data_IF_259767427895
#
_entry.id   IF_259767427895
#
_cell.length_a   1.000
_cell.length_b   1.000
_cell.length_c   1.000
_cell.angle_alpha   90.00
_cell.angle_beta   90.00
_cell.angle_gamma   90.00
#
_symmetry.space_group_name_H-M   'P 1'
#
loop_
_entity.id
_entity.type
_entity.pdbx_description
1 polymer ?
#
# COMPACT_ATOMS: atom_id res chain seq x y z
N UNK A 1 1.14 -16.87 7.31
CA UNK A 1 1.60 -15.33 6.50
C UNK A 1 0.31 -14.49 7.05
N UNK A 2 0.56 -12.96 7.26
CA UNK A 2 -0.79 -12.09 8.10
C UNK A 2 -0.73 -11.15 6.62
N UNK A 3 -1.47 -10.94 5.93
CA UNK A 3 -2.19 -10.30 4.79
C UNK A 3 -2.84 -9.34 5.38
N UNK A 4 -2.75 -7.80 5.11
CA UNK A 4 -3.65 -6.43 5.13
C UNK A 4 -3.85 -5.87 3.57
N UNK A 5 -5.10 -5.68 3.51
CA UNK A 5 -5.80 -5.32 1.92
C UNK A 5 -5.77 -4.14 1.88
N UNK A 6 -5.89 -3.62 0.31
CA UNK A 6 -5.68 -2.37 0.21
C UNK A 6 -7.05 -1.92 0.41
N UNK A 7 -7.10 -0.27 0.01
CA UNK A 7 -8.64 0.58 0.39
C UNK A 7 -9.08 -0.12 -1.15
N UNK A 8 -10.40 0.11 -0.32
CA UNK A 8 -11.83 -0.88 -1.43
C UNK A 8 -10.97 -2.31 -1.66
N UNK A 9 -10.30 -2.76 -1.38
CA UNK A 9 -10.08 -4.12 -1.88
C UNK A 9 -9.99 -5.58 -0.27
N UNK A 10 -10.37 -6.55 -0.50
CA UNK A 10 -10.32 -7.72 -0.40
C UNK A 10 -9.53 -9.00 -1.29
N UNK A 11 -8.96 -9.22 -0.17
CA UNK A 11 -8.24 -10.53 -1.39
C UNK A 11 -7.39 -10.47 -2.17
N UNK A 12 -7.28 -9.17 -2.78
CA UNK A 12 -6.03 -8.89 -3.59
C UNK A 12 -4.33 -9.51 -3.37
N UNK A 13 -4.36 -10.51 -2.14
CA UNK A 13 -3.10 -11.29 -2.18
C UNK A 13 -2.89 -11.69 -3.23
N UNK A 14 -3.90 -11.96 -3.69
CA UNK A 14 -3.83 -13.28 -5.23
C UNK A 14 -2.79 -12.65 -6.30
N UNK A 15 -3.06 -11.66 -6.24
CA UNK A 15 -2.36 -10.43 -7.58
C UNK A 15 -0.71 -10.43 -7.02
N UNK A 16 -0.41 -10.73 -6.02
CA UNK A 16 0.89 -10.24 -5.32
C UNK A 16 1.62 -11.89 -5.37
N UNK A 17 0.53 -13.16 -5.51
CA UNK A 17 1.43 -14.54 -4.83
C UNK A 17 2.86 -14.65 -5.76
N UNK A 18 3.35 -14.35 -7.32
CA UNK A 18 4.53 -14.25 -7.80
C UNK A 18 5.59 -14.05 -6.54
N UNK A 19 4.95 -13.08 -6.10
CA UNK A 19 6.24 -11.94 -5.03
C UNK A 19 6.17 -12.53 -3.48
N UNK A 20 4.51 -13.03 -3.14
CA UNK A 20 4.48 -13.19 -1.83
C UNK A 20 5.47 -14.69 -0.76
N UNK A 21 5.86 -13.90 -0.30
CA UNK A 21 6.57 -15.10 0.89
C UNK A 21 6.08 -15.74 2.00
N UNK A 22 5.60 -16.61 1.41
CA UNK A 22 4.53 -17.69 2.17
C UNK A 22 5.16 -17.95 3.07
N UNK A 23 5.36 -17.82 4.48
CA UNK A 23 5.89 -18.22 6.08
C UNK A 23 4.70 -17.23 6.88
N UNK A 24 4.98 -18.73 7.82
CA UNK A 24 4.54 -17.46 9.14
C UNK A 24 4.73 -16.50 9.96
N UNK A 25 6.07 -16.34 9.68
CA UNK A 25 6.97 -15.50 10.01
C UNK A 25 6.51 -13.78 8.88
N UNK A 26 5.81 -13.98 7.81
CA UNK A 26 5.67 -12.86 6.83
C UNK A 26 4.52 -12.51 7.18
N UNK A 27 4.57 -10.84 7.32
CA UNK A 27 3.73 -9.83 7.20
C UNK A 27 3.98 -9.10 5.86
N UNK A 28 2.13 -9.27 5.44
CA UNK A 28 2.30 -8.58 3.82
C UNK A 28 1.42 -7.34 4.25
N UNK A 29 1.18 -6.45 3.37
CA UNK A 29 0.32 -5.45 2.96
C UNK A 29 0.22 -4.89 1.81
N UNK A 30 -0.47 -4.11 1.27
CA UNK A 30 -0.90 -3.73 0.22
C UNK A 30 -1.34 -1.91 -0.39
N UNK A 31 -0.63 -1.29 -0.48
CA UNK A 31 -1.37 0.01 -0.44
C UNK A 31 -1.94 0.75 0.79
N UNK A 32 -3.00 0.57 1.48
CA UNK A 32 -3.61 1.27 2.59
C UNK A 32 -3.05 -0.18 3.70
N UNK A 33 -3.12 -1.51 3.15
CA UNK A 33 -2.84 -2.17 3.70
C UNK A 33 -1.50 -2.66 4.29
N UNK A 34 -0.58 -1.37 3.51
CA UNK A 34 0.61 -1.60 3.84
C UNK A 34 1.52 -0.94 5.48
N UNK A 35 0.22 0.14 5.32
CA UNK A 35 0.44 1.40 6.63
C UNK A 35 -0.26 0.56 7.57
N UNK A 36 -0.69 -0.57 7.67
CA UNK A 36 -1.80 -1.66 9.21
C UNK A 36 -0.31 -2.84 9.00
N UNK A 37 0.51 -3.13 7.79
CA UNK A 37 1.29 -4.29 7.93
C UNK A 37 2.39 -3.49 8.73
N UNK A 38 2.83 -2.26 8.40
CA UNK A 38 3.87 -1.59 9.41
C UNK A 38 3.34 -1.07 10.84
N UNK A 39 2.06 -0.59 10.89
CA UNK A 39 1.81 -0.70 12.22
C UNK A 39 1.81 -1.86 13.07
N UNK A 40 1.51 -3.01 12.29
CA UNK A 40 1.00 -4.18 13.38
C UNK A 40 2.03 -4.72 13.17
N UNK A 41 3.42 -4.73 12.22
CA UNK A 41 4.71 -5.30 12.82
C UNK A 41 5.86 -4.34 13.80
N UNK A 42 5.25 -2.97 13.87
CA UNK A 42 5.71 -2.19 15.11
C UNK A 42 4.78 -2.52 16.35
N UNK A 43 3.75 -3.03 16.44
CA UNK A 43 3.35 -3.26 17.80
C UNK A 43 3.42 -4.70 18.44
N UNK A 44 4.03 -5.50 17.20
CA UNK A 44 3.41 -6.91 17.08
C UNK A 44 4.53 -7.40 18.58
N UNK A 45 4.19 -8.33 19.35
CA UNK A 45 5.16 -9.13 19.95
C UNK A 45 5.61 -10.16 19.61
N UNK A 46 5.04 -10.93 18.67
CA UNK A 46 5.71 -12.56 18.70
C UNK A 46 6.38 -12.42 17.31
N UNK A 47 7.53 -12.80 16.74
CA UNK A 47 8.86 -12.92 15.89
C UNK A 47 7.44 -12.47 14.27
N UNK A 48 8.57 -11.95 13.67
CA UNK A 48 8.54 -11.25 12.37
C UNK A 48 9.58 -11.57 12.00
N UNK A 49 9.76 -12.20 10.60
CA UNK A 49 11.25 -12.00 10.21
C UNK A 49 10.99 -11.25 8.75
N UNK A 50 9.94 -11.20 8.07
CA UNK A 50 9.47 -10.08 6.77
C UNK A 50 8.33 -9.31 6.54
N UNK A 51 8.60 -8.12 6.66
CA UNK A 51 7.56 -7.29 6.14
C UNK A 51 7.62 -6.93 4.66
N UNK A 52 6.52 -6.94 3.90
CA UNK A 52 6.37 -7.31 2.22
C UNK A 52 5.43 -6.23 2.06
N UNK A 53 5.54 -4.68 1.57
CA UNK A 53 5.23 -3.51 1.42
C UNK A 53 4.33 -3.09 -0.70
N UNK A 54 3.38 -3.90 -0.54
CA UNK A 54 2.89 -3.32 -1.90
C UNK A 54 2.63 -2.26 -2.49
N UNK A 55 2.79 -0.92 -3.12
CA UNK A 55 2.74 -0.08 -3.61
C UNK A 55 2.24 0.87 -2.13
N UNK A 56 3.00 1.01 -1.55
CA UNK A 56 2.82 1.34 0.32
C UNK A 56 1.75 2.79 -0.28
N UNK A 57 0.60 3.05 0.50
CA UNK A 57 -0.15 4.54 0.13
C UNK A 57 0.98 5.26 1.05
N UNK A 58 1.24 6.93 0.37
CA UNK A 58 2.19 7.71 -0.18
C UNK A 58 1.35 8.81 -0.33
N UNK A 59 1.16 9.49 0.39
CA UNK A 59 0.30 11.22 0.25
C UNK A 59 1.16 12.07 1.20
N UNK A 60 2.37 11.87 1.72
CA UNK A 60 3.25 13.18 2.29
C UNK A 60 3.20 14.21 1.01
N UNK A 61 3.23 13.79 -0.17
CA UNK A 61 3.84 15.09 -1.11
C UNK A 61 2.26 15.82 -1.47
N UNK A 62 1.30 15.07 -1.67
CA UNK A 62 0.11 16.05 -1.75
C UNK A 62 -0.16 16.85 -0.59
N UNK A 63 -0.79 18.03 -0.91
CA UNK A 63 -0.91 19.02 -0.03
C UNK A 63 -2.97 18.80 0.35
N UNK A 64 -3.65 19.56 1.29
CA UNK A 64 -4.54 19.31 1.95
C UNK A 64 -5.62 19.83 0.74
N UNK A 65 -5.95 20.49 0.14
CA UNK A 65 -6.40 20.80 -1.12
C UNK A 65 -6.75 19.35 -1.74
N UNK A 66 -5.80 18.67 -2.31
CA UNK A 66 -5.95 17.14 -2.99
C UNK A 66 -6.81 16.50 -2.10
N UNK A 67 -6.05 16.41 -0.52
CA UNK A 67 -6.50 15.58 0.03
C UNK A 67 -8.35 15.89 0.79
N UNK A 68 -8.51 16.78 0.90
CA UNK A 68 -9.46 17.56 0.81
C UNK A 68 -10.74 16.59 -0.64
N UNK A 69 -10.10 17.21 -1.59
CA UNK A 69 -10.86 17.20 -2.84
C UNK A 69 -11.25 15.78 -2.88
N UNK A 70 -10.31 14.46 -1.95
CA UNK A 70 -10.28 13.20 -2.50
C UNK A 70 -11.07 12.54 -1.33
N UNK A 71 -11.57 13.27 -0.49
CA UNK A 71 -12.62 13.10 0.74
C UNK A 71 -14.22 13.67 0.28
N UNK A 72 -14.08 15.01 0.09
CA UNK A 72 -15.04 15.62 -0.91
C UNK A 72 -16.11 14.46 -1.57
N UNK A 73 -15.18 14.09 -2.51
CA UNK A 73 -15.53 13.22 -3.84
C UNK A 73 -15.88 12.07 -3.69
N UNK A 74 -15.56 10.85 -2.34
CA UNK A 74 -15.79 9.88 -2.24
C UNK A 74 -17.39 10.27 -1.02
N UNK A 75 -17.30 11.23 -0.59
CA UNK A 75 -18.54 11.65 0.24
C UNK A 75 -19.54 11.88 -0.44
N UNK A 76 -19.23 12.24 -2.01
CA UNK A 76 -20.37 13.19 -2.64
C UNK A 76 -21.05 11.42 -3.57
N UNK A 77 -19.98 10.72 -3.85
CA UNK A 77 -20.78 9.28 -4.65
C UNK A 77 -19.15 8.68 -4.65
N UNK A 78 -19.39 7.72 -3.47
CA UNK A 78 -18.08 6.64 -3.29
C UNK A 78 -18.19 5.81 -3.91
N UNK A 79 -19.43 5.21 -4.86
CA UNK A 79 -19.19 4.06 -6.07
C UNK A 79 -18.91 4.89 -7.09
N UNK A 80 -18.60 6.09 -7.78
CA UNK A 80 -18.30 6.31 -8.47
C UNK A 80 -16.39 6.68 -8.21
N UNK A 81 -16.15 7.08 -7.23
CA UNK A 81 -15.55 7.22 -6.87
C UNK A 81 -14.28 6.24 -7.03
N UNK A 82 -14.86 5.49 -6.04
CA UNK A 82 -14.11 3.71 -5.77
C UNK A 82 -13.71 3.23 -7.37
N UNK A 83 -14.96 3.35 -8.47
CA UNK A 83 -14.91 2.70 -9.76
C UNK A 83 -13.58 3.42 -10.34
N UNK A 84 -13.35 4.57 -10.17
CA UNK A 84 -12.03 5.71 -10.66
C UNK A 84 -11.36 5.15 -10.09
N UNK A 85 -10.94 4.71 -9.07
CA UNK A 85 -9.86 4.40 -7.76
C UNK A 85 -9.10 2.87 -8.42
N UNK A 86 -10.35 1.83 -8.74
CA UNK A 86 -9.92 0.96 -9.08
C UNK A 86 -9.37 0.96 -10.41
N UNK A 87 -9.86 1.56 -11.49
CA UNK A 87 -9.07 1.92 -12.93
C UNK A 87 -7.67 2.72 -13.02
N UNK A 88 -7.52 3.12 -11.48
CA UNK A 88 -6.05 3.94 -11.52
C UNK A 88 -5.16 2.89 -11.18
N UNK A 89 -5.63 1.92 -10.18
CA UNK A 89 -4.81 1.02 -9.39
C UNK A 89 -4.48 -0.19 -10.50
N UNK A 90 -4.88 -0.44 -11.29
CA UNK A 90 -4.87 -1.38 -12.42
C UNK A 90 -4.08 -0.83 -13.60
N UNK A 91 -3.98 0.49 -13.79
CA UNK A 91 -3.05 1.08 -14.98
C UNK A 91 -1.44 0.95 -15.12
N UNK A 92 -0.60 0.27 -16.23
CA UNK A 92 -1.14 0.48 -17.53
C UNK A 92 -2.04 -1.03 -17.96
N UNK A 93 -2.45 -2.18 -16.78
CA UNK A 93 -3.02 -3.43 -17.06
C UNK A 93 -4.29 -2.60 -17.37
N UNK A 94 -5.38 -3.89 -17.97
CA UNK A 94 -6.43 -4.80 -18.31
C UNK A 94 -6.95 -5.42 -17.81
N UNK A 95 -6.11 -5.84 -16.10
CA UNK A 95 -6.87 -6.55 -15.16
C UNK A 95 -8.27 -6.23 -14.85
N UNK A 96 -9.19 -7.09 -14.37
CA UNK A 96 -10.33 -6.98 -13.68
C UNK A 96 -10.13 -6.66 -11.93
N UNK A 97 -10.38 -5.82 -11.55
CA UNK A 97 -10.66 -5.73 -10.35
C UNK A 97 -11.57 -6.13 -9.57
N UNK A 98 -12.84 -5.85 -9.78
CA UNK A 98 -14.14 -6.46 -9.46
C UNK A 98 -13.90 -7.91 -8.54
N UNK A 99 -13.56 -8.77 -9.08
CA UNK A 99 -13.58 -10.02 -8.01
C UNK A 99 -13.34 -9.67 -6.92
N UNK A 100 -12.23 -8.77 -6.55
CA UNK A 100 -11.51 -8.35 -4.94
C UNK A 100 -11.91 -6.90 -4.29
N UNK A 101 -13.28 -6.73 -4.87
CA UNK A 101 -14.18 -5.02 -4.80
C UNK A 101 -14.58 -5.21 -3.30
N UNK A 102 -14.27 -4.43 -3.02
CA UNK A 102 -14.54 -4.10 -1.06
C UNK A 102 -14.87 -3.06 -1.00
N UNK A 103 -16.31 -2.51 -0.35
CA UNK A 103 -16.55 -1.16 -0.35
C UNK A 103 -15.30 -0.32 1.31
N UNK A 104 -14.82 0.18 0.96
CA UNK A 104 -14.22 1.01 2.05
C UNK A 104 -14.76 2.59 2.77
N UNK A 105 -14.43 2.53 3.61
CA UNK A 105 -14.94 3.84 4.70
C UNK A 105 -14.39 4.61 4.37
N UNK A 106 -15.38 6.12 4.73
CA UNK A 106 -14.55 7.12 4.96
C UNK A 106 -13.40 7.58 5.74
N UNK A 107 -13.32 6.59 6.79
CA UNK A 107 -12.28 6.96 7.99
C UNK A 107 -11.31 5.57 7.39
N UNK A 108 -11.24 4.92 6.80
CA UNK A 108 -9.95 4.19 5.85
C UNK A 108 -9.64 4.97 4.80
N UNK A 109 -10.52 5.88 3.88
CA UNK A 109 -9.54 6.54 3.37
C UNK A 109 -8.74 8.28 3.60
N UNK A 110 -9.16 8.42 5.22
CA UNK A 110 -9.06 9.81 5.74
C UNK A 110 -7.72 9.13 6.49
N UNK A 111 -7.64 7.80 6.88
CA UNK A 111 -6.24 7.54 7.48
C UNK A 111 -5.52 7.19 6.17
N UNK A 112 -5.48 6.46 4.91
CA UNK A 112 -4.67 6.51 4.27
C UNK A 112 -4.25 7.70 3.79
N UNK A 113 -4.92 8.82 3.24
CA UNK A 113 -4.80 10.25 3.11
C UNK A 113 -3.85 10.84 4.00
N UNK A 114 -3.95 10.73 4.92
CA UNK A 114 -3.43 11.53 6.54
C UNK A 114 -2.49 11.06 7.26
N UNK A 115 -1.84 9.47 6.45
CA UNK A 115 -0.91 8.83 7.32
C UNK A 115 0.79 9.29 6.62
N UNK A 116 1.17 9.66 7.99
CA UNK A 116 2.66 10.21 7.95
C UNK A 116 3.93 8.90 7.97
N UNK A 117 4.59 8.24 7.30
CA UNK A 117 5.36 7.49 8.05
C UNK A 117 6.86 7.83 8.37
N UNK A 118 6.49 7.39 9.74
CA UNK A 118 7.70 7.43 10.72
C UNK A 118 8.63 6.97 10.74
N UNK A 119 10.05 7.71 10.24
CA UNK A 119 11.44 6.81 9.26
C UNK A 119 11.98 6.14 10.81
N UNK A 120 11.65 6.46 12.57
CA UNK A 120 11.67 6.02 13.41
C UNK A 120 11.44 4.79 13.84
N UNK A 121 10.08 4.54 13.74
CA UNK A 121 9.55 3.01 13.33
C UNK A 121 9.98 2.27 12.49
N UNK A 122 10.40 2.68 11.29
CA UNK A 122 10.98 2.04 10.17
C UNK A 122 12.04 1.77 10.82
N UNK A 123 13.27 2.44 11.30
CA UNK A 123 14.38 1.90 11.96
C UNK A 123 14.35 1.40 13.16
N UNK A 124 13.68 1.05 14.17
CA UNK A 124 13.60 0.25 14.80
C UNK A 124 12.99 -1.30 14.60
N UNK A 125 12.17 -1.53 13.27
CA UNK A 125 11.70 -2.85 12.94
C UNK A 125 12.99 -3.24 12.57
N UNK A 126 13.78 -2.52 11.72
CA UNK A 126 14.98 -2.80 11.10
C UNK A 126 16.21 -3.42 12.10
N UNK A 127 16.10 -2.43 13.07
CA UNK A 127 17.00 -2.94 14.50
C UNK A 127 16.62 -4.27 15.24
N UNK A 128 15.49 -5.05 15.01
CA UNK A 128 14.76 -5.66 15.55
C UNK A 128 14.94 -7.05 14.54
N UNK A 129 15.80 -6.64 13.17
CA UNK A 129 15.81 -7.63 12.84
C UNK A 129 15.01 -8.25 11.56
N UNK A 130 13.93 -6.93 11.17
CA UNK A 130 12.82 -7.48 10.59
C UNK A 130 13.68 -7.45 8.91
N UNK A 131 13.66 -8.16 8.08
CA UNK A 131 13.45 -7.64 6.43
C UNK A 131 12.74 -6.72 6.23
N UNK A 132 13.09 -5.51 5.28
CA UNK A 132 11.41 -4.85 5.11
C UNK A 132 11.87 -4.83 3.35
N UNK A 133 11.15 -5.03 2.63
CA UNK A 133 10.66 -5.33 1.16
C UNK A 133 9.83 -4.41 0.78
N UNK A 134 10.23 -3.53 -0.32
CA UNK A 134 8.81 -2.95 -0.83
C UNK A 134 9.21 -3.04 -2.19
N UNK A 135 7.88 -2.96 -3.12
CA UNK A 135 7.69 -3.32 -4.03
C UNK A 135 6.76 -2.24 -4.75
N UNK A 136 7.22 -1.12 -6.34
CA UNK A 136 6.86 0.02 -6.50
C UNK A 136 6.75 -0.23 -8.52
N UNK A 137 5.58 -0.09 -8.24
CA UNK A 137 5.51 0.12 -10.02
C UNK A 137 5.65 1.45 -10.52
N UNK A 138 6.54 1.54 -11.68
CA UNK A 138 6.79 3.07 -12.39
C UNK A 138 5.54 3.78 -12.56
N UNK A 139 4.87 3.26 -13.35
CA UNK A 139 3.80 3.65 -14.09
C UNK A 139 2.24 4.07 -12.77
N UNK A 140 2.61 3.78 -11.65
CA UNK A 140 1.72 3.97 -10.02
C UNK A 140 0.92 5.26 -10.76
N UNK A 141 -0.31 5.18 -10.52
CA UNK A 141 -1.07 6.56 -10.84
C UNK A 141 -1.81 6.79 -9.69
N UNK A 142 -1.68 6.41 -8.71
CA UNK A 142 -2.01 6.51 -6.92
C UNK A 142 -0.74 7.08 -6.27
N UNK A 143 0.10 6.59 -6.53
CA UNK A 143 1.62 7.32 -5.57
C UNK A 143 2.77 7.92 -6.76
N UNK A 144 3.21 8.51 -5.93
CA UNK A 144 4.30 9.24 -6.36
C UNK A 144 5.55 7.90 -6.25
N UNK A 145 5.66 7.26 -7.51
CA UNK A 145 6.56 5.82 -7.31
C UNK A 145 7.99 6.24 -7.25
N UNK A 146 8.78 7.55 -7.43
CA UNK A 146 10.01 7.83 -7.24
C UNK A 146 9.80 8.11 -5.79
N UNK A 147 9.19 9.10 -5.00
CA UNK A 147 9.05 9.66 -4.10
C UNK A 147 8.87 8.43 -3.26
N UNK A 148 8.43 7.33 -2.65
CA UNK A 148 7.83 6.17 -2.10
C UNK A 148 9.78 5.48 -2.31
N UNK A 149 10.08 5.13 -3.55
CA UNK A 149 11.34 5.12 -3.48
C UNK A 149 12.44 5.56 -2.61
N UNK A 150 12.30 6.31 -3.26
CA UNK A 150 13.62 7.16 -2.42
C UNK A 150 12.98 8.01 -0.59
N UNK A 151 11.91 7.79 -0.49
CA UNK A 151 11.80 7.21 0.91
C UNK A 151 12.27 5.69 1.19
N UNK A 152 11.45 5.12 1.27
CA UNK A 152 11.96 3.42 1.45
C UNK A 152 13.38 3.24 1.24
N UNK A 153 14.19 3.41 0.33
CA UNK A 153 15.84 2.64 0.22
C UNK A 153 16.45 2.72 1.62
N UNK A 154 16.21 3.96 1.88
CA UNK A 154 16.84 3.97 3.57
C UNK A 154 16.55 2.97 4.72
N UNK A 155 15.42 2.20 4.19
CA UNK A 155 15.25 1.29 5.30
C UNK A 155 14.65 -0.01 4.72
N UNK A 156 14.95 -0.64 3.57
CA UNK A 156 14.37 -1.44 3.04
C UNK A 156 14.80 -1.71 1.73
N UNK A 157 14.50 -2.96 1.11
CA UNK A 157 15.53 -3.17 -0.51
C UNK A 157 13.88 -3.24 -0.55
N UNK A 158 14.24 -2.16 -1.80
CA UNK A 158 13.02 -1.42 -2.60
C UNK A 158 13.06 -1.88 -4.15
N UNK A 159 12.39 -2.77 -5.04
CA UNK A 159 11.91 -3.04 -5.94
C UNK A 159 11.00 -2.84 -6.45
N UNK A 160 12.01 -2.07 -7.85
CA UNK A 160 11.29 -0.99 -8.61
C UNK A 160 10.67 -1.55 -9.97
N UNK A 161 9.59 -1.81 -10.10
CA UNK A 161 9.34 -2.42 -11.66
C UNK A 161 8.52 -1.54 -13.12
N UNK A 162 9.52 -1.97 -13.78
CA UNK A 162 9.54 -0.83 -14.89
C UNK A 162 7.86 -1.45 -15.88
N UNK A 163 7.30 -0.58 -16.37
CA UNK A 163 5.84 -0.87 -16.99
C UNK A 163 4.90 -1.31 -16.49
N UNK A 164 4.65 -1.07 -15.37
CA UNK A 164 3.31 -2.17 -14.18
C UNK A 164 3.05 -0.35 -13.62
N UNK A 165 1.72 -0.70 -12.94
CA UNK A 165 1.24 0.19 -12.17
C UNK A 165 0.72 -0.39 -10.66
N UNK A 166 -0.03 0.47 -10.09
CA UNK A 166 -0.24 0.61 -8.47
C UNK A 166 -0.54 -1.12 -8.08
N UNK A 167 -0.97 -2.29 -8.89
CA UNK A 167 -1.24 -3.63 -8.65
C UNK A 167 0.03 -4.11 -8.95
N UNK A 168 0.78 -3.65 -9.26
CA UNK A 168 2.01 -4.30 -9.67
C UNK A 168 1.82 -5.24 -11.06
N UNK A 169 0.77 -4.85 -12.29
CA UNK A 169 0.18 -5.99 -13.25
C UNK A 169 0.06 -5.15 -14.20
#
# INVERSE_FOLDING_TARGET
>A
MKYFNGFCLQNEEALFEPYLIQSDFTVAGFSYGAIKAVQYAFTCKTRIDTLQLFSPAFFEDKDAKFKKLQTLSFAKNSDAYTQNFMQNCIYPSTLDLQPFFHKGSSEELHELLHYTWDESCLHTLKERGITIEVYVGECDTIINSLHVKDFFVKFATVYYFKKVGHCLC
#
